data_IF_447954634796
#
_entry.id   IF_447954634796
#
_cell.length_a   1.000
_cell.length_b   1.000
_cell.length_c   1.000
_cell.angle_alpha   90.00
_cell.angle_beta   90.00
_cell.angle_gamma   90.00
#
_symmetry.space_group_name_H-M   'P 1'
#
loop_
_entity.id
_entity.type
_entity.pdbx_description
1 polymer ?
#
# COMPACT_ATOMS: atom_id res chain seq x y z
N UNK A 1 8.39 6.58 -40.25
CA UNK A 1 7.51 7.54 -39.85
C UNK A 1 7.60 7.40 -38.04
N UNK A 2 7.57 7.69 -37.46
CA UNK A 2 7.96 7.03 -35.68
C UNK A 2 7.08 7.79 -35.44
N UNK A 3 6.64 6.33 -34.67
CA UNK A 3 5.55 6.24 -33.96
C UNK A 3 5.63 6.45 -32.82
N UNK A 4 5.81 8.56 -32.06
CA UNK A 4 6.23 8.59 -30.78
C UNK A 4 4.82 7.77 -29.87
N UNK A 5 5.57 6.96 -29.17
CA UNK A 5 4.97 6.22 -28.13
C UNK A 5 4.42 7.10 -26.84
N UNK A 6 3.28 7.60 -27.02
CA UNK A 6 2.61 7.93 -26.03
C UNK A 6 3.12 7.84 -24.66
N UNK A 7 3.61 7.48 -24.22
CA UNK A 7 4.44 7.47 -22.54
C UNK A 7 3.28 7.73 -21.73
N UNK A 8 2.16 6.91 -21.63
CA UNK A 8 1.01 7.39 -20.29
C UNK A 8 2.12 7.31 -18.92
N UNK A 9 1.66 8.86 -18.32
CA UNK A 9 2.21 9.00 -17.19
C UNK A 9 1.48 7.97 -16.04
N UNK A 10 1.82 6.98 -15.51
CA UNK A 10 0.77 6.23 -14.47
C UNK A 10 1.27 6.76 -13.43
N UNK A 11 1.28 7.38 -12.76
CA UNK A 11 1.79 8.17 -11.84
C UNK A 11 0.78 8.55 -10.89
N UNK A 12 0.64 8.23 -9.73
CA UNK A 12 -0.29 8.37 -9.69
C UNK A 12 -0.27 9.27 -8.01
N UNK A 13 -1.07 9.82 -8.05
CA UNK A 13 -1.88 11.72 -6.94
C UNK A 13 -1.14 10.72 -5.44
N UNK A 14 -0.47 10.63 -5.33
CA UNK A 14 0.28 10.42 -3.81
C UNK A 14 -0.54 11.33 -2.73
N UNK A 15 -0.49 12.67 -3.06
CA UNK A 15 -1.19 13.27 -2.00
C UNK A 15 -2.59 13.62 -2.14
N UNK A 16 -3.54 12.79 -3.53
CA UNK A 16 -4.39 12.75 -3.15
C UNK A 16 -5.10 11.05 -2.09
N UNK A 17 -3.68 10.82 -2.19
CA UNK A 17 -3.93 8.66 -1.53
C UNK A 17 -3.88 9.57 0.10
N UNK A 18 -2.95 10.31 0.38
CA UNK A 18 -3.04 10.94 1.86
C UNK A 18 -4.03 11.67 2.40
N UNK A 19 -4.96 12.64 1.52
CA UNK A 19 -6.19 13.08 1.85
C UNK A 19 -7.01 12.58 2.02
N UNK A 20 -7.31 11.06 1.34
CA UNK A 20 -7.98 10.42 1.31
C UNK A 20 -7.78 9.25 2.62
N UNK A 21 -6.73 9.05 2.65
CA UNK A 21 -6.65 8.19 3.85
C UNK A 21 -6.46 8.81 5.63
N UNK A 22 -6.84 10.53 5.38
CA UNK A 22 -7.04 11.38 6.63
C UNK A 22 -8.40 11.43 6.56
N UNK A 23 -9.23 11.16 5.50
CA UNK A 23 -10.62 11.67 5.35
C UNK A 23 -11.58 10.18 6.09
N UNK A 24 -10.45 9.20 5.79
CA UNK A 24 -11.35 7.79 6.04
C UNK A 24 -10.87 7.71 7.55
N UNK A 25 -9.72 8.13 7.77
CA UNK A 25 -9.82 8.40 9.35
C UNK A 25 -10.39 9.26 10.32
N UNK A 26 -11.02 9.98 9.92
CA UNK A 26 -11.86 10.91 10.75
C UNK A 26 -12.99 9.92 10.01
N UNK A 27 -13.56 9.40 9.35
CA UNK A 27 -14.44 8.84 9.24
C UNK A 27 -15.33 7.70 10.16
N UNK A 28 -14.09 7.19 10.20
CA UNK A 28 -14.17 5.90 11.34
C UNK A 28 -13.67 6.36 12.68
N UNK A 29 -14.03 7.61 13.22
CA UNK A 29 -13.33 7.95 14.12
C UNK A 29 -12.25 8.09 15.08
N UNK A 30 -11.17 8.04 13.42
CA UNK A 30 -9.72 7.48 14.71
C UNK A 30 -9.16 8.71 15.02
N UNK A 31 -8.49 9.46 16.49
CA UNK A 31 -7.72 10.41 16.29
C UNK A 31 -6.50 10.49 16.23
N UNK A 32 -5.99 11.18 15.39
CA UNK A 32 -4.40 10.49 15.28
C UNK A 32 -3.69 11.27 16.49
N UNK A 33 -3.93 11.89 17.30
CA UNK A 33 -3.19 12.09 18.47
C UNK A 33 -2.97 10.57 19.12
N UNK A 34 -3.71 9.69 19.03
CA UNK A 34 -3.26 8.57 19.88
C UNK A 34 -2.10 7.64 19.01
N UNK A 35 -1.67 8.04 18.34
CA UNK A 35 -0.19 7.50 17.61
C UNK A 35 0.58 8.62 18.66
N UNK A 36 0.62 9.68 19.14
CA UNK A 36 1.42 10.33 19.73
C UNK A 36 2.06 11.57 18.19
N UNK A 37 3.46 11.30 17.92
CA UNK A 37 4.09 11.58 16.99
C UNK A 37 4.72 10.86 15.56
N UNK A 38 3.73 9.83 15.88
CA UNK A 38 3.39 9.38 14.43
C UNK A 38 3.03 9.76 13.24
N UNK A 39 3.51 10.13 12.00
CA UNK A 39 2.76 10.56 10.82
C UNK A 39 2.88 9.56 9.84
N UNK A 40 1.39 9.41 9.11
CA UNK A 40 1.38 8.51 8.05
C UNK A 40 2.41 8.79 6.68
N UNK A 41 3.46 8.23 6.41
CA UNK A 41 4.04 8.04 5.41
C UNK A 41 3.57 6.92 4.26
N UNK A 42 3.41 7.59 2.88
CA UNK A 42 3.17 6.18 2.05
C UNK A 42 4.18 6.07 1.58
N UNK A 43 5.25 7.07 1.36
CA UNK A 43 6.72 6.50 0.46
C UNK A 43 7.85 5.82 1.82
N UNK A 44 8.50 5.22 1.51
CA UNK A 44 9.45 4.82 1.93
C UNK A 44 11.01 5.21 1.87
N UNK A 45 11.01 5.34 2.95
CA UNK A 45 12.59 6.02 3.09
C UNK A 45 13.62 5.07 2.55
N UNK A 46 14.29 4.72 1.44
CA UNK A 46 14.98 3.51 0.89
C UNK A 46 16.52 4.87 1.26
N UNK A 47 16.77 5.84 1.40
CA UNK A 47 18.21 6.23 1.47
C UNK A 47 18.57 5.90 3.02
N UNK A 48 17.99 5.45 4.11
CA UNK A 48 18.44 4.74 5.12
C UNK A 48 18.94 3.31 5.18
N UNK A 49 18.52 2.76 3.96
CA UNK A 49 18.96 1.77 3.35
C UNK A 49 19.90 1.15 2.70
N UNK A 50 21.01 0.65 2.91
CA UNK A 50 22.34 0.40 2.44
C UNK A 50 22.70 -0.09 0.73
N UNK A 51 22.83 0.45 -0.06
CA UNK A 51 22.93 0.07 -1.65
C UNK A 51 23.06 -0.98 -1.96
N UNK A 52 22.95 -1.83 -1.31
CA UNK A 52 22.99 -3.38 -2.00
C UNK A 52 21.86 -4.33 -1.25
N UNK A 53 21.65 -5.64 -2.08
CA UNK A 53 21.04 -6.50 -1.78
C UNK A 53 21.78 -7.43 -0.39
N UNK A 54 20.81 -7.72 0.84
CA UNK A 54 21.48 -7.84 2.08
C UNK A 54 21.46 -9.62 2.21
N UNK A 55 20.88 -10.07 1.65
CA UNK A 55 20.50 -11.36 1.40
C UNK A 55 20.06 -12.07 0.50
N UNK A 56 20.02 -13.75 0.40
CA UNK A 56 20.07 -14.25 -0.71
C UNK A 56 20.30 -14.83 -2.02
N UNK A 57 20.59 -15.06 -3.05
CA UNK A 57 20.81 -15.37 -3.96
C UNK A 57 21.52 -14.44 -5.07
N UNK A 58 21.31 -13.31 -4.67
CA UNK A 58 21.14 -12.09 -4.78
C UNK A 58 22.17 -10.96 -3.93
N UNK A 59 22.93 -11.48 -2.74
CA UNK A 59 23.42 -10.79 -1.76
C UNK A 59 24.84 -10.21 -2.41
N UNK A 60 24.92 -8.55 -2.10
CA UNK A 60 26.31 -7.80 -2.60
C UNK A 60 26.04 -7.44 -3.98
N UNK A 61 24.36 -7.47 -4.40
CA UNK A 61 24.26 -7.08 -5.78
C UNK A 61 23.80 -5.67 -5.29
N UNK A 62 23.63 -4.83 -6.06
CA UNK A 62 22.68 -3.24 -6.18
C UNK A 62 21.52 -3.64 -5.83
N UNK A 63 21.05 -2.80 -5.25
CA UNK A 63 19.11 -2.58 -5.25
C UNK A 63 18.83 -2.70 -6.49
N UNK A 64 17.94 -3.15 -6.89
CA UNK A 64 16.78 -3.05 -8.07
C UNK A 64 15.80 -1.69 -7.90
N UNK A 65 16.11 -1.31 -8.29
CA UNK A 65 15.11 0.38 -8.64
C UNK A 65 13.99 0.67 -9.48
N UNK A 66 14.56 -0.45 -10.44
CA UNK A 66 13.00 -1.10 -11.60
C UNK A 66 12.52 -2.53 -11.78
N UNK A 67 11.45 -2.62 -11.64
CA UNK A 67 11.06 -4.28 -11.96
C UNK A 67 12.28 -4.81 -13.14
N UNK A 68 12.49 -3.84 -13.91
CA UNK A 68 13.54 -4.62 -15.02
C UNK A 68 15.09 -4.98 -15.06
N UNK A 69 15.37 -4.51 -14.03
CA UNK A 69 16.62 -4.52 -13.52
C UNK A 69 17.38 -5.78 -12.99
N UNK A 70 15.66 -6.42 -12.22
CA UNK A 70 15.50 -8.12 -11.51
C UNK A 70 15.65 -8.87 -12.81
N UNK A 71 16.78 -9.69 -12.98
CA UNK A 71 17.11 -10.41 -13.90
C UNK A 71 16.47 -11.62 -14.12
N UNK A 72 15.55 -12.31 -13.77
CA UNK A 72 14.89 -13.65 -13.44
C UNK A 72 13.61 -12.49 -13.99
N UNK A 73 12.40 -13.33 -14.94
CA UNK A 73 11.22 -12.80 -15.19
C UNK A 73 9.89 -13.59 -13.76
N UNK A 74 10.58 -14.37 -13.59
CA UNK A 74 9.63 -15.49 -12.43
C UNK A 74 9.47 -15.01 -11.45
N UNK A 75 11.28 -14.43 -11.36
CA UNK A 75 10.97 -13.51 -9.54
C UNK A 75 10.42 -12.23 -10.00
N UNK A 76 10.00 -11.47 -11.01
CA UNK A 76 9.73 -10.28 -11.13
C UNK A 76 7.94 -10.68 -11.21
N UNK A 77 7.58 -11.28 -11.68
CA UNK A 77 5.92 -11.65 -11.77
C UNK A 77 5.44 -12.46 -9.85
N UNK A 78 6.69 -13.30 -9.29
CA UNK A 78 6.20 -13.35 -8.27
C UNK A 78 6.14 -12.60 -6.91
N UNK A 79 6.82 -11.17 -7.37
CA UNK A 79 7.06 -9.75 -6.40
C UNK A 79 6.00 -9.07 -6.53
N UNK A 80 5.75 -9.16 -7.85
CA UNK A 80 4.04 -8.58 -8.21
C UNK A 80 2.87 -9.30 -7.75
N UNK A 81 3.10 -10.47 -7.62
CA UNK A 81 2.03 -10.91 -7.62
C UNK A 81 2.12 -11.07 -6.12
N UNK A 82 2.56 -11.43 -4.71
CA UNK A 82 2.88 -11.16 -4.02
C UNK A 82 2.36 -9.88 -3.04
N UNK A 83 3.09 -8.99 -3.78
CA UNK A 83 2.37 -7.37 -2.98
C UNK A 83 1.13 -7.19 -3.39
N UNK A 84 0.80 -7.99 -4.98
CA UNK A 84 -0.80 -7.54 -5.10
C UNK A 84 -1.61 -7.99 -3.96
N UNK A 85 -1.50 -9.57 -3.80
CA UNK A 85 -1.90 -10.24 -2.85
C UNK A 85 -2.00 -9.88 -1.18
N UNK A 86 -1.18 -9.20 -0.62
CA UNK A 86 -0.54 -8.48 0.33
C UNK A 86 -1.22 -7.21 0.60
N UNK A 87 -1.65 -6.33 -0.56
CA UNK A 87 -2.52 -5.23 -0.46
C UNK A 87 -4.01 -5.97 0.09
N UNK A 88 -4.27 -6.68 -1.04
CA UNK A 88 -5.69 -6.75 -1.06
C UNK A 88 -5.88 -7.45 0.23
N UNK A 89 -4.91 -8.24 0.97
CA UNK A 89 -5.16 -8.47 2.69
C UNK A 89 -5.08 -7.90 3.25
N UNK A 90 -4.43 -6.81 3.71
CA UNK A 90 -4.26 -5.83 4.49
C UNK A 90 -5.81 -4.98 4.42
N UNK A 91 -6.35 -4.60 3.07
CA UNK A 91 -7.54 -4.05 3.05
C UNK A 91 -8.67 -4.77 3.24
N UNK A 92 -8.53 -5.95 2.83
CA UNK A 92 -9.86 -7.21 3.79
C UNK A 92 -9.65 -7.37 4.81
N UNK A 93 -8.56 -7.28 5.81
CA UNK A 93 -8.34 -6.96 7.22
C UNK A 93 -8.90 -5.94 8.14
N UNK A 94 -9.20 -4.36 7.01
CA UNK A 94 -10.07 -3.76 7.41
C UNK A 94 -11.50 -3.86 7.72
N UNK A 95 -12.10 -4.16 6.89
CA UNK A 95 -13.19 -4.78 6.48
C UNK A 95 -13.64 -5.50 7.61
N UNK A 96 -13.08 -6.79 8.08
CA UNK A 96 -12.80 -7.93 8.95
C UNK A 96 -12.79 -7.03 10.64
N UNK A 97 -12.04 -5.83 10.72
CA UNK A 97 -12.02 -5.23 12.25
C UNK A 97 -13.13 -4.43 12.47
N UNK A 98 -13.72 -4.03 11.59
CA UNK A 98 -15.57 -3.39 11.58
C UNK A 98 -16.31 -3.95 12.34
N UNK A 99 -16.58 -5.38 12.09
CA UNK A 99 -17.01 -6.14 13.13
C UNK A 99 -16.61 -5.99 14.22
N UNK A 100 -15.27 -5.85 14.89
CA UNK A 100 -14.93 -6.41 16.00
C UNK A 100 -14.96 -5.02 16.77
N UNK A 101 -14.73 -3.92 15.35
CA UNK A 101 -15.57 -2.35 16.28
C UNK A 101 -16.46 -1.93 16.75
N UNK A 102 -17.49 -2.62 16.17
CA UNK A 102 -18.95 -2.30 16.11
C UNK A 102 -19.24 -3.12 17.60
N UNK A 103 -18.53 -4.42 17.72
CA UNK A 103 -19.24 -5.25 18.72
C UNK A 103 -17.94 -5.32 20.23
N UNK A 104 -17.07 -4.25 20.40
CA UNK A 104 -16.12 -3.57 21.29
C UNK A 104 -16.29 -3.79 22.36
N UNK A 105 -16.10 -4.36 23.41
CA UNK A 105 -17.07 -4.40 25.02
C UNK A 105 -16.79 -2.81 25.75
N UNK A 106 -15.65 -2.41 25.32
CA UNK A 106 -14.99 -0.98 26.20
C UNK A 106 -14.62 -0.17 25.07
N UNK A 107 -14.12 0.91 25.58
CA UNK A 107 -13.71 2.21 25.02
C UNK A 107 -12.37 2.23 24.69
N UNK A 108 -11.74 1.08 25.38
CA UNK A 108 -10.15 0.62 25.20
C UNK A 108 -10.16 -0.33 24.30
N UNK A 109 -11.14 -1.29 24.11
CA UNK A 109 -11.32 -1.92 22.63
C UNK A 109 -11.54 -1.75 21.65
N UNK A 110 -11.90 -0.60 21.79
CA UNK A 110 -13.12 0.50 20.66
C UNK A 110 -11.51 1.03 19.99
N UNK A 111 -10.54 1.56 20.52
CA UNK A 111 -9.24 2.44 20.55
C UNK A 111 -8.20 1.37 19.58
N UNK A 112 -8.07 0.20 20.16
CA UNK A 112 -7.29 -0.49 20.24
C UNK A 112 -7.62 -1.34 18.46
N UNK A 113 -8.82 -1.29 18.51
CA UNK A 113 -9.10 -1.74 17.31
C UNK A 113 -9.43 -0.80 16.11
N UNK A 114 -9.55 0.35 16.46
CA UNK A 114 -9.84 1.34 15.52
C UNK A 114 -8.04 1.71 14.68
N UNK A 115 -6.50 1.40 16.04
CA UNK A 115 -5.55 1.56 15.90
C UNK A 115 -5.28 0.42 14.54
N UNK A 116 -5.65 -0.72 14.73
CA UNK A 116 -4.89 -2.15 13.77
C UNK A 116 -5.70 -1.56 12.85
N UNK A 117 -7.00 -1.16 12.50
CA UNK A 117 -7.50 -0.86 10.98
C UNK A 117 -6.31 0.34 10.59
N UNK A 118 -6.13 1.49 10.93
CA UNK A 118 -5.48 2.44 10.22
C UNK A 118 -4.06 1.80 10.32
N UNK A 119 -3.68 0.53 10.80
CA UNK A 119 -2.69 0.75 9.79
C UNK A 119 -2.08 -0.80 9.37
N UNK A 120 -3.54 -1.58 9.20
CA UNK A 120 -3.86 -2.28 8.36
C UNK A 120 -4.09 -1.44 6.64
N UNK A 121 -4.50 -0.38 6.82
CA UNK A 121 -5.52 0.24 5.43
C UNK A 121 -3.76 1.09 5.11
N UNK A 122 -2.91 1.69 5.84
CA UNK A 122 -1.93 2.33 5.80
C UNK A 122 -1.00 1.11 4.66
N UNK A 123 -1.17 -0.12 5.68
CA UNK A 123 -0.18 -1.32 4.88
C UNK A 123 -0.39 -1.15 3.72
N UNK A 124 -1.66 -1.18 3.30
CA UNK A 124 -2.44 -1.54 1.53
C UNK A 124 -2.21 -0.39 1.06
N UNK A 125 -1.89 1.00 1.35
CA UNK A 125 -1.71 1.81 0.55
C UNK A 125 0.08 1.86 0.50
N UNK A 126 0.43 1.55 1.17
CA UNK A 126 2.06 1.57 1.08
C UNK A 126 2.10 -0.02 0.07
N UNK A 127 1.51 -0.66 -0.02
CA UNK A 127 1.73 -1.89 -1.38
C UNK A 127 1.37 -1.38 -2.33
N UNK A 128 0.53 -0.42 -2.84
CA UNK A 128 -0.28 0.02 -3.54
C UNK A 128 1.00 1.13 -3.92
N UNK A 129 1.67 1.79 -3.56
CA UNK A 129 2.53 2.72 -4.03
C UNK A 129 3.71 1.93 -4.53
N UNK A 130 3.92 0.80 -3.70
CA UNK A 130 5.61 -0.03 -3.85
C UNK A 130 5.06 -0.45 -5.69
N UNK A 131 3.82 -0.68 -5.80
CA UNK A 131 3.22 -1.47 -6.95
C UNK A 131 3.76 -0.64 -7.88
N UNK A 132 3.16 1.16 -8.06
CA UNK A 132 2.90 1.79 -8.65
C UNK A 132 4.04 2.18 -9.41
N UNK A 133 5.22 2.39 -8.04
CA UNK A 133 6.06 3.01 -8.31
C UNK A 133 7.25 2.09 -9.39
N UNK A 134 7.28 0.89 -9.52
CA UNK A 134 8.14 0.15 -9.37
C UNK A 134 7.89 -0.61 -10.35
N UNK A 135 7.02 -1.09 -10.54
CA UNK A 135 6.10 -2.06 -11.69
C UNK A 135 4.95 -0.86 -13.23
N UNK A 136 5.19 0.02 -12.78
CA UNK A 136 4.81 0.83 -13.80
C UNK A 136 3.12 0.54 -14.03
N UNK A 137 2.66 0.26 -15.40
CA UNK A 137 1.37 0.07 -15.95
C UNK A 137 1.15 -0.94 -14.92
N UNK A 138 1.80 -2.27 -15.08
CA UNK A 138 1.51 -3.56 -14.28
C UNK A 138 1.04 -3.61 -13.11
N UNK A 139 1.89 -3.01 -12.42
CA UNK A 139 1.37 -2.09 -10.66
C UNK A 139 0.15 -1.40 -10.35
N UNK A 140 -0.09 -0.18 -11.43
CA UNK A 140 -1.36 0.54 -11.82
C UNK A 140 -2.48 -0.76 -11.71
N UNK A 141 -2.76 -1.33 -12.72
CA UNK A 141 -3.11 -2.39 -12.99
C UNK A 141 -3.77 -3.26 -12.11
N UNK A 142 -2.72 -3.71 -10.91
CA UNK A 142 -2.63 -4.45 -10.15
C UNK A 142 -3.75 -3.44 -8.69
N UNK A 143 -3.47 -2.68 -8.75
CA UNK A 143 -3.97 -1.54 -7.37
C UNK A 143 -5.62 -1.33 -8.02
N UNK A 144 -5.71 -1.18 -9.48
CA UNK A 144 -7.14 -0.30 -9.95
C UNK A 144 -8.04 -1.70 -9.95
N UNK A 145 -7.42 -2.59 -9.79
CA UNK A 145 -8.42 -4.07 -9.59
C UNK A 145 -9.18 -4.04 -8.12
N UNK A 146 -8.19 -4.13 -7.43
CA UNK A 146 -8.36 -3.54 -5.54
C UNK A 146 -9.34 -2.72 -5.24
N UNK A 147 -8.65 -1.44 -5.81
CA UNK A 147 -9.79 -0.24 -5.28
C UNK A 147 -10.45 -0.08 -5.71
N UNK A 148 -11.29 -0.49 -7.15
CA UNK A 148 -12.45 -0.17 -7.54
C UNK A 148 -13.23 -1.61 -7.17
N UNK A 149 -12.83 -2.47 -6.33
CA UNK A 149 -13.97 -3.17 -5.74
C UNK A 149 -14.40 -2.67 -4.02
N UNK A 150 -13.53 -1.89 -3.56
CA UNK A 150 -13.84 -1.57 -2.29
C UNK A 150 -14.81 -0.10 -2.14
N UNK A 151 -15.03 0.76 -2.94
CA UNK A 151 -15.53 2.02 -2.96
C UNK A 151 -17.11 1.64 -3.29
N UNK A 152 -17.47 0.59 -3.43
CA UNK A 152 -18.90 0.43 -3.89
C UNK A 152 -19.90 -0.91 -2.50
N UNK A 153 -18.60 -0.97 -1.70
CA UNK A 153 -18.93 -1.73 -0.23
C UNK A 153 -19.44 -0.38 0.80
N UNK A 154 -18.79 0.52 0.48
CA UNK A 154 -19.46 1.45 1.66
C UNK A 154 -20.12 2.62 1.59
N UNK A 155 -21.18 2.05 0.27
CA UNK A 155 -22.94 2.66 0.03
C UNK A 155 -23.92 2.42 0.99
N UNK A 156 -23.14 2.10 1.98
CA UNK A 156 -24.80 1.90 3.17
C UNK A 156 -24.77 2.35 4.28
#
# INVERSE_FOLDING_TARGET
MSETEIVQDYSPNFEAWISDFQEWQTRIGFDPSWLGDYRFDIKFDWDTAGNSIEFGDFEGMPKWQRRMQIPQQNIRDAIISMVSVQGDTEFASVEQQNHLLATAPTEYDKKSALRIMCEEQRHGWQMAYLLCTYFGEHGVRAVSYTHLTLPTIYSV
#
